data_IF_169218019434
#
_entry.id   IF_169218019434
#
_cell.length_a   1.000
_cell.length_b   1.000
_cell.length_c   1.000
_cell.angle_alpha   90.00
_cell.angle_beta   90.00
_cell.angle_gamma   90.00
#
_symmetry.space_group_name_H-M   'P 1'
#
loop_
_entity.id
_entity.type
_entity.pdbx_description
1 polymer ?
2 water ?
#
# COMPACT_ATOMS: atom_id res chain seq x y z
N UNK A 8 -4.43 20.54 -17.16
CA UNK A 8 -4.26 21.26 -15.86
C UNK A 8 -5.25 20.82 -14.75
N UNK A 9 -6.41 20.29 -15.15
CA UNK A 9 -7.41 19.78 -14.20
C UNK A 9 -7.43 18.26 -14.30
N UNK A 10 -7.30 17.57 -13.17
CA UNK A 10 -7.26 16.10 -13.19
C UNK A 10 -8.61 15.39 -13.18
N UNK A 11 -8.72 14.34 -13.99
CA UNK A 11 -9.98 13.64 -14.19
C UNK A 11 -10.38 12.89 -12.93
N UNK A 12 -9.38 12.43 -12.17
CA UNK A 12 -9.57 11.70 -10.93
C UNK A 12 -8.97 12.43 -9.75
N UNK A 13 -9.44 12.06 -8.57
CA UNK A 13 -9.02 12.65 -7.30
C UNK A 13 -8.95 11.49 -6.29
N UNK A 14 -8.32 11.70 -5.15
CA UNK A 14 -8.12 10.60 -4.23
C UNK A 14 -8.63 10.98 -2.85
N UNK A 15 -9.31 10.05 -2.16
CA UNK A 15 -9.67 10.27 -0.76
C UNK A 15 -9.05 9.17 0.06
N UNK A 16 -8.48 9.54 1.20
CA UNK A 16 -7.56 8.69 1.90
C UNK A 16 -7.84 8.65 3.39
N UNK A 17 -7.38 7.56 4.01
CA UNK A 17 -7.57 7.36 5.43
C UNK A 17 -6.44 6.50 5.92
N UNK A 18 -6.28 6.42 7.23
CA UNK A 18 -5.13 5.78 7.78
C UNK A 18 -5.34 5.58 9.26
N UNK A 19 -5.03 4.39 9.76
CA UNK A 19 -5.03 4.09 11.18
C UNK A 19 -3.66 3.51 11.50
N UNK A 20 -3.21 3.72 12.73
CA UNK A 20 -1.87 3.34 13.16
C UNK A 20 -1.84 3.14 14.69
N UNK A 21 -1.34 1.99 15.12
CA UNK A 21 -1.19 1.68 16.52
C UNK A 21 0.23 1.24 16.78
N UNK A 22 0.66 1.38 18.03
CA UNK A 22 2.03 1.00 18.44
C UNK A 22 2.03 -0.22 19.35
N UNK A 23 3.21 -0.83 19.49
CA UNK A 23 3.47 -1.92 20.44
C UNK A 23 2.98 -1.61 21.86
N UNK A 24 2.33 -2.58 22.50
CA UNK A 24 1.81 -2.48 23.88
C UNK A 24 0.91 -1.29 24.23
N UNK A 25 0.18 -0.77 23.25
CA UNK A 25 -0.58 0.47 23.40
C UNK A 25 0.32 1.68 23.61
N UNK A 26 1.47 1.68 22.94
CA UNK A 26 2.46 2.74 23.06
C UNK A 26 2.07 3.96 22.26
N UNK A 27 2.83 5.04 22.43
CA UNK A 27 2.48 6.36 21.86
C UNK A 27 3.25 6.70 20.55
N UNK A 28 4.38 6.04 20.29
CA UNK A 28 5.14 6.23 19.03
C UNK A 28 5.42 4.87 18.36
N UNK A 29 4.92 4.69 17.11
CA UNK A 29 5.23 3.51 16.27
C UNK A 29 6.50 3.67 15.38
N UNK A 30 7.09 2.51 15.01
CA UNK A 30 8.22 2.40 14.04
C UNK A 30 7.86 2.07 12.59
N UNK A 31 6.57 1.82 12.33
CA UNK A 31 6.06 1.82 10.97
C UNK A 31 6.14 3.26 10.47
N UNK A 32 6.51 3.43 9.21
CA UNK A 32 6.48 4.72 8.54
C UNK A 32 5.43 4.61 7.42
N UNK A 33 4.70 5.69 7.14
CA UNK A 33 3.94 5.80 5.90
C UNK A 33 3.85 7.21 5.37
N UNK A 34 3.50 7.32 4.10
CA UNK A 34 3.42 8.60 3.43
C UNK A 34 2.43 8.51 2.29
N UNK A 35 1.68 9.60 2.10
CA UNK A 35 0.81 9.74 0.92
C UNK A 35 0.82 11.18 0.41
N UNK A 36 1.30 11.35 -0.83
CA UNK A 36 1.85 12.60 -1.34
C UNK A 36 1.52 12.69 -2.81
N UNK A 37 1.42 13.92 -3.30
CA UNK A 37 1.01 14.15 -4.67
C UNK A 37 2.02 13.71 -5.74
N UNK A 38 3.32 13.69 -5.45
CA UNK A 38 4.32 13.26 -6.46
C UNK A 38 4.13 13.95 -7.82
N UNK A 39 4.59 15.20 -7.88
CA UNK A 39 4.58 15.97 -9.12
C UNK A 39 3.18 16.29 -9.61
N UNK A 40 3.06 16.41 -10.93
CA UNK A 40 1.81 16.87 -11.57
C UNK A 40 0.65 15.88 -11.40
N UNK A 41 0.71 14.80 -12.15
CA UNK A 41 -0.46 13.94 -12.38
C UNK A 41 -0.49 12.61 -11.61
N UNK A 42 0.52 12.33 -10.80
CA UNK A 42 0.62 11.09 -10.06
C UNK A 42 0.20 11.31 -8.61
N UNK A 43 -0.10 10.24 -7.88
CA UNK A 43 -0.34 10.29 -6.44
C UNK A 43 0.27 9.05 -5.85
N UNK A 44 1.00 9.17 -4.74
CA UNK A 44 1.87 8.10 -4.25
C UNK A 44 1.60 7.73 -2.80
N UNK A 45 1.50 6.43 -2.57
CA UNK A 45 1.24 5.90 -1.25
C UNK A 45 2.38 4.94 -0.92
N UNK A 46 2.93 5.01 0.29
CA UNK A 46 3.95 4.06 0.72
C UNK A 46 3.84 3.71 2.18
N UNK A 47 4.15 2.46 2.50
CA UNK A 47 4.29 2.02 3.87
C UNK A 47 5.60 1.27 3.90
N UNK A 48 6.34 1.46 4.98
CA UNK A 48 7.61 0.74 5.22
C UNK A 48 7.77 0.45 6.70
N UNK A 49 8.43 -0.66 6.98
CA UNK A 49 8.82 -1.08 8.32
C UNK A 49 10.29 -1.49 8.18
N UNK A 50 11.15 -1.02 9.08
CA UNK A 50 12.60 -1.11 8.88
C UNK A 50 13.06 -0.03 7.90
N UNK A 54 15.33 6.43 13.85
CA UNK A 54 16.39 7.37 13.49
C UNK A 54 15.90 8.53 12.65
N UNK A 55 16.46 9.72 12.88
CA UNK A 55 16.11 10.89 12.08
C UNK A 55 16.69 10.75 10.68
N UNK A 56 17.99 10.45 10.61
CA UNK A 56 18.68 10.22 9.34
C UNK A 56 18.13 9.02 8.56
N UNK A 57 17.69 7.99 9.30
CA UNK A 57 17.05 6.79 8.72
C UNK A 57 15.87 7.11 7.79
N UNK A 58 14.91 7.88 8.28
CA UNK A 58 13.77 8.31 7.45
C UNK A 58 14.15 9.27 6.31
N UNK A 59 15.32 9.90 6.36
CA UNK A 59 15.83 10.63 5.19
C UNK A 59 16.33 9.67 4.11
N UNK A 60 17.07 8.65 4.53
CA UNK A 60 17.59 7.66 3.59
C UNK A 60 16.46 6.87 2.95
N UNK A 61 15.46 6.47 3.77
CA UNK A 61 14.22 5.83 3.27
C UNK A 61 13.51 6.65 2.21
N UNK A 62 13.16 7.89 2.54
CA UNK A 62 12.44 8.74 1.59
C UNK A 62 13.24 8.89 0.30
N UNK A 63 14.56 8.97 0.44
CA UNK A 63 15.42 9.08 -0.71
C UNK A 63 15.33 7.82 -1.55
N UNK A 64 15.51 6.65 -0.92
CA UNK A 64 15.40 5.41 -1.74
C UNK A 64 14.03 5.23 -2.36
N UNK A 65 12.99 5.65 -1.63
CA UNK A 65 11.62 5.64 -2.13
C UNK A 65 11.48 6.55 -3.35
N UNK A 66 12.13 7.73 -3.30
CA UNK A 66 12.14 8.63 -4.45
C UNK A 66 12.80 7.97 -5.65
N UNK A 67 13.89 7.23 -5.42
CA UNK A 67 14.55 6.55 -6.53
C UNK A 67 13.62 5.52 -7.10
N UNK A 68 13.05 4.71 -6.22
CA UNK A 68 12.15 3.67 -6.68
C UNK A 68 10.96 4.26 -7.44
N UNK A 69 10.48 5.41 -6.96
CA UNK A 69 9.41 6.11 -7.65
C UNK A 69 9.77 6.35 -9.10
N UNK A 70 10.94 6.94 -9.33
CA UNK A 70 11.30 7.39 -10.66
C UNK A 70 11.48 6.22 -11.64
N UNK A 71 12.00 5.11 -11.14
CA UNK A 71 12.09 3.90 -11.94
C UNK A 71 10.73 3.35 -12.27
N UNK A 72 9.92 3.16 -11.24
CA UNK A 72 8.54 2.73 -11.47
C UNK A 72 7.81 3.50 -12.58
N UNK A 73 8.03 4.82 -12.62
CA UNK A 73 7.38 5.72 -13.57
C UNK A 73 8.04 5.91 -14.93
N UNK A 74 9.18 5.25 -15.12
CA UNK A 74 10.08 5.55 -16.23
C UNK A 74 9.59 5.01 -17.56
N UNK A 75 8.65 4.05 -17.54
CA UNK A 75 8.13 3.43 -18.77
C UNK A 75 8.96 2.24 -19.16
N UNK A 76 9.80 1.82 -18.24
CA UNK A 76 10.79 0.79 -18.46
C UNK A 76 10.04 -0.54 -18.40
N UNK A 77 10.55 -1.57 -19.08
CA UNK A 77 10.00 -2.91 -18.95
C UNK A 77 10.12 -3.44 -17.51
N UNK A 78 9.15 -4.25 -17.10
CA UNK A 78 8.97 -4.63 -15.70
C UNK A 78 10.07 -5.50 -15.16
N UNK A 79 10.70 -6.29 -16.03
CA UNK A 79 11.83 -7.15 -15.63
C UNK A 79 13.04 -6.28 -15.26
N UNK A 80 13.30 -5.32 -16.13
CA UNK A 80 14.41 -4.38 -15.97
C UNK A 80 14.25 -3.56 -14.71
N UNK A 81 13.02 -3.10 -14.48
CA UNK A 81 12.73 -2.32 -13.29
C UNK A 81 13.03 -3.15 -12.07
N UNK A 82 12.64 -4.44 -12.13
CA UNK A 82 12.83 -5.36 -11.01
C UNK A 82 14.31 -5.48 -10.67
N UNK A 83 15.13 -5.74 -11.68
CA UNK A 83 16.55 -5.92 -11.41
C UNK A 83 17.25 -4.59 -11.08
N UNK A 84 16.76 -3.50 -11.68
CA UNK A 84 17.26 -2.18 -11.30
C UNK A 84 17.00 -1.89 -9.82
N UNK A 85 15.78 -2.17 -9.39
CA UNK A 85 15.40 -1.90 -8.04
C UNK A 85 16.17 -2.78 -7.07
N UNK A 86 16.33 -4.04 -7.40
CA UNK A 86 17.21 -4.90 -6.60
C UNK A 86 18.59 -4.27 -6.47
N UNK A 87 19.23 -3.88 -7.59
CA UNK A 87 20.54 -3.18 -7.53
C UNK A 87 20.53 -1.99 -6.59
N UNK A 88 19.48 -1.18 -6.66
CA UNK A 88 19.36 0.01 -5.81
C UNK A 88 19.33 -0.39 -4.37
N UNK A 89 18.53 -1.40 -4.06
CA UNK A 89 18.37 -1.85 -2.72
C UNK A 89 19.63 -2.52 -2.20
N UNK A 90 20.33 -3.35 -2.99
CA UNK A 90 21.61 -3.93 -2.53
C UNK A 90 22.60 -2.86 -2.13
N UNK A 91 22.78 -1.91 -3.02
CA UNK A 91 23.48 -0.69 -2.68
C UNK A 91 22.59 0.06 -1.70
N UNK A 92 23.16 0.78 -0.76
CA UNK A 92 22.33 1.50 0.23
C UNK A 92 21.36 0.62 1.02
N UNK A 93 21.69 -0.66 1.18
CA UNK A 93 21.10 -1.54 2.19
C UNK A 93 22.20 -2.51 2.62
N UNK A 94 22.07 -3.03 3.83
CA UNK A 94 22.90 -4.15 4.27
C UNK A 94 22.05 -5.42 4.49
N UNK A 95 22.74 -6.56 4.59
CA UNK A 95 22.20 -7.74 5.26
C UNK A 95 21.87 -7.28 6.69
N UNK A 96 21.24 -8.14 7.48
CA UNK A 96 20.82 -7.77 8.85
C UNK A 96 19.84 -6.59 8.92
N UNK A 97 19.46 -6.04 7.75
CA UNK A 97 18.31 -5.15 7.60
C UNK A 97 17.34 -5.81 6.62
N UNK A 98 16.19 -6.17 7.19
CA UNK A 98 15.14 -6.87 6.51
C UNK A 98 13.95 -5.92 6.54
N UNK A 99 14.01 -4.87 5.72
CA UNK A 99 12.93 -3.91 5.69
C UNK A 99 11.88 -4.31 4.64
N UNK A 100 10.68 -3.78 4.80
CA UNK A 100 9.58 -4.07 3.90
C UNK A 100 9.14 -2.76 3.30
N UNK A 101 8.61 -2.83 2.09
CA UNK A 101 8.06 -1.68 1.44
C UNK A 101 6.96 -2.05 0.46
N UNK A 102 5.77 -1.51 0.66
CA UNK A 102 4.70 -1.55 -0.34
C UNK A 102 4.54 -0.13 -0.84
N UNK A 103 4.44 0.03 -2.15
CA UNK A 103 4.37 1.33 -2.76
C UNK A 103 3.47 1.30 -3.96
N UNK A 104 2.55 2.24 -4.05
CA UNK A 104 1.58 2.32 -5.11
C UNK A 104 1.51 3.75 -5.57
N UNK A 105 1.35 3.91 -6.89
CA UNK A 105 1.31 5.23 -7.48
C UNK A 105 0.23 5.31 -8.55
N UNK A 106 -0.72 6.21 -8.34
CA UNK A 106 -1.89 6.33 -9.18
C UNK A 106 -1.73 7.50 -10.10
N UNK A 107 -1.96 7.28 -11.39
CA UNK A 107 -2.05 8.36 -12.33
C UNK A 107 -3.43 8.96 -12.24
N UNK A 108 -3.46 10.28 -12.03
CA UNK A 108 -4.69 10.97 -11.80
C UNK A 108 -5.45 11.39 -13.06
N UNK A 109 -4.91 11.13 -14.25
CA UNK A 109 -5.68 11.32 -15.50
C UNK A 109 -6.36 10.05 -16.06
N UNK A 110 -5.67 8.91 -16.07
CA UNK A 110 -6.27 7.65 -16.59
C UNK A 110 -6.67 6.61 -15.53
N UNK A 111 -6.36 6.89 -14.25
CA UNK A 111 -6.54 5.94 -13.12
C UNK A 111 -5.69 4.67 -13.21
N UNK A 112 -4.58 4.73 -13.95
CA UNK A 112 -3.69 3.60 -14.04
C UNK A 112 -2.94 3.61 -12.72
N UNK A 113 -2.36 2.47 -12.39
CA UNK A 113 -1.69 2.34 -11.13
C UNK A 113 -0.54 1.39 -11.25
N UNK A 114 0.57 1.75 -10.63
CA UNK A 114 1.74 0.92 -10.60
C UNK A 114 2.00 0.67 -9.13
N UNK A 115 2.25 -0.60 -8.82
CA UNK A 115 2.56 -1.06 -7.48
C UNK A 115 3.93 -1.69 -7.50
N UNK A 116 4.56 -1.66 -6.32
CA UNK A 116 5.82 -2.27 -6.10
C UNK A 116 5.86 -2.83 -4.70
N UNK A 117 6.26 -4.08 -4.57
CA UNK A 117 6.20 -4.80 -3.32
C UNK A 117 7.56 -5.38 -3.01
N UNK A 118 7.98 -5.26 -1.76
CA UNK A 118 9.15 -5.96 -1.28
C UNK A 118 8.77 -6.53 0.07
N UNK A 119 8.62 -7.84 0.16
CA UNK A 119 8.12 -8.48 1.36
C UNK A 119 6.98 -9.43 1.06
N UNK A 120 6.31 -9.88 2.10
CA UNK A 120 5.27 -10.88 1.95
C UNK A 120 3.89 -10.36 2.38
N UNK A 121 3.80 -9.05 2.58
CA UNK A 121 2.59 -8.40 3.06
C UNK A 121 1.85 -7.91 1.81
N UNK A 122 0.60 -8.39 1.63
CA UNK A 122 -0.17 -8.14 0.41
C UNK A 122 -0.96 -6.83 0.41
N UNK A 123 -1.09 -6.21 -0.76
CA UNK A 123 -2.01 -5.10 -1.01
C UNK A 123 -3.29 -5.65 -1.64
N UNK A 124 -4.37 -4.87 -1.50
CA UNK A 124 -5.67 -5.23 -2.03
C UNK A 124 -6.41 -4.11 -2.68
N UNK A 125 -7.12 -4.48 -3.74
CA UNK A 125 -8.12 -3.63 -4.36
C UNK A 125 -9.50 -4.23 -4.09
N UNK A 126 -10.44 -3.38 -3.74
CA UNK A 126 -11.81 -3.78 -3.59
C UNK A 126 -12.62 -3.01 -4.61
N UNK A 127 -13.25 -3.76 -5.52
CA UNK A 127 -14.13 -3.24 -6.55
C UNK A 127 -15.47 -3.94 -6.35
N UNK A 128 -16.41 -3.21 -5.76
CA UNK A 128 -17.71 -3.73 -5.43
C UNK A 128 -17.52 -4.78 -4.38
N UNK A 129 -17.87 -6.01 -4.71
CA UNK A 129 -17.80 -7.11 -3.74
C UNK A 129 -16.61 -8.03 -3.97
N UNK A 130 -15.87 -7.83 -5.06
CA UNK A 130 -14.58 -8.49 -5.23
C UNK A 130 -13.48 -7.81 -4.40
N UNK A 131 -12.57 -8.60 -3.84
CA UNK A 131 -11.42 -8.09 -3.15
C UNK A 131 -10.22 -8.83 -3.73
N UNK A 132 -9.46 -8.20 -4.61
CA UNK A 132 -8.35 -8.89 -5.25
C UNK A 132 -7.08 -8.58 -4.50
N UNK A 133 -6.32 -9.63 -4.19
CA UNK A 133 -4.95 -9.48 -3.76
C UNK A 133 -4.13 -9.14 -4.98
N UNK A 134 -3.35 -8.09 -4.86
CA UNK A 134 -2.47 -7.62 -5.90
C UNK A 134 -1.14 -8.31 -5.76
N UNK A 135 -0.76 -9.05 -6.79
CA UNK A 135 0.42 -9.89 -6.74
C UNK A 135 1.02 -10.07 -8.13
N UNK A 136 2.35 -10.23 -8.18
CA UNK A 136 3.09 -10.55 -9.40
C UNK A 136 3.55 -11.99 -9.33
N UNK A 137 3.84 -12.56 -10.50
CA UNK A 137 4.40 -13.94 -10.61
C UNK A 137 5.82 -13.90 -10.12
N UNK A 138 6.33 -15.05 -9.69
CA UNK A 138 7.79 -15.23 -9.64
C UNK A 138 8.26 -15.14 -11.11
N UNK A 139 9.11 -14.15 -11.38
CA UNK A 139 9.83 -14.10 -12.64
C UNK A 139 10.70 -15.37 -12.77
N UNK A 140 10.78 -15.97 -13.99
CA UNK A 140 11.27 -17.33 -14.17
C UNK A 140 12.58 -17.72 -13.46
N UNK A 141 12.70 -19.01 -13.20
CA UNK A 141 13.82 -19.56 -12.44
C UNK A 141 15.13 -19.43 -13.22
N UNK A 142 16.21 -19.21 -12.47
CA UNK A 142 17.51 -18.87 -13.06
C UNK A 142 17.77 -17.37 -13.03
N UNK A 143 16.68 -16.58 -13.05
CA UNK A 143 16.74 -15.11 -12.86
C UNK A 143 16.62 -14.78 -11.40
N UNK A 144 17.65 -14.16 -10.83
CA UNK A 144 17.69 -13.92 -9.40
C UNK A 144 16.95 -12.61 -9.07
N UNK A 145 16.48 -12.53 -7.83
CA UNK A 145 15.62 -11.49 -7.36
C UNK A 145 15.92 -11.40 -5.90
N UNK A 146 16.95 -10.67 -5.54
CA UNK A 146 17.49 -10.76 -4.21
C UNK A 146 16.52 -10.35 -3.13
N UNK A 147 15.60 -9.43 -3.44
CA UNK A 147 14.63 -8.89 -2.48
C UNK A 147 13.18 -9.28 -2.78
N UNK A 148 13.02 -10.25 -3.69
CA UNK A 148 11.70 -10.73 -4.14
C UNK A 148 10.80 -9.51 -4.36
N UNK A 149 11.33 -8.63 -5.19
CA UNK A 149 10.63 -7.45 -5.60
C UNK A 149 9.53 -7.83 -6.59
N UNK A 150 8.36 -7.24 -6.38
CA UNK A 150 7.24 -7.39 -7.27
C UNK A 150 6.84 -6.05 -7.79
N UNK A 151 6.40 -6.06 -9.04
CA UNK A 151 5.98 -4.90 -9.80
C UNK A 151 4.78 -5.31 -10.66
N UNK A 152 3.66 -4.68 -10.40
CA UNK A 152 2.37 -5.03 -10.99
C UNK A 152 1.76 -3.73 -11.46
N UNK A 153 1.03 -3.78 -12.56
CA UNK A 153 0.29 -2.64 -13.05
C UNK A 153 -1.14 -3.05 -13.21
N UNK A 154 -2.04 -2.28 -12.61
CA UNK A 154 -3.45 -2.53 -12.77
C UNK A 154 -4.13 -1.27 -13.21
N UNK A 155 -5.27 -1.45 -13.87
CA UNK A 155 -6.10 -0.35 -14.27
C UNK A 155 -7.16 -0.26 -13.24
N UNK A 156 -7.30 0.93 -12.66
CA UNK A 156 -8.34 1.14 -11.67
C UNK A 156 -9.53 1.84 -12.30
N UNK A 157 -10.65 1.75 -11.60
CA UNK A 157 -11.90 2.43 -11.89
C UNK A 157 -12.37 3.23 -10.67
N UNK A 158 -13.17 4.27 -10.95
CA UNK A 158 -13.72 5.08 -9.91
C UNK A 158 -14.54 4.20 -8.98
N UNK A 159 -14.45 4.51 -7.68
CA UNK A 159 -15.10 3.72 -6.65
C UNK A 159 -14.16 2.71 -6.02
N UNK A 160 -13.11 2.29 -6.74
CA UNK A 160 -12.15 1.33 -6.20
C UNK A 160 -11.55 1.73 -4.87
N UNK A 161 -11.50 0.79 -3.94
CA UNK A 161 -10.68 0.91 -2.74
C UNK A 161 -9.33 0.17 -2.89
N UNK A 162 -8.29 0.81 -2.39
CA UNK A 162 -6.92 0.31 -2.36
C UNK A 162 -6.56 0.35 -0.88
N UNK A 163 -6.15 -0.81 -0.35
CA UNK A 163 -5.84 -1.00 1.05
C UNK A 163 -4.46 -1.62 1.15
N UNK A 164 -3.61 -1.00 1.98
CA UNK A 164 -2.22 -1.35 2.11
C UNK A 164 -1.98 -1.42 3.56
N UNK A 165 -1.13 -2.37 4.00
CA UNK A 165 -0.92 -2.55 5.40
C UNK A 165 0.47 -2.95 5.69
N UNK A 166 0.86 -2.72 6.93
CA UNK A 166 2.14 -3.12 7.47
C UNK A 166 2.06 -4.57 7.90
N UNK A 167 3.18 -5.26 7.86
CA UNK A 167 3.32 -6.65 8.34
C UNK A 167 2.72 -6.90 9.70
N UNK A 168 2.89 -5.95 10.62
CA UNK A 168 2.39 -6.09 11.98
C UNK A 168 0.90 -6.31 12.06
N UNK A 169 0.14 -5.58 11.24
CA UNK A 169 -1.31 -5.71 11.23
C UNK A 169 -1.74 -6.90 10.38
N UNK A 170 -1.02 -7.17 9.28
CA UNK A 170 -1.34 -8.37 8.47
C UNK A 170 -1.27 -9.64 9.28
N UNK A 171 -0.15 -9.76 10.00
CA UNK A 171 0.16 -10.85 10.97
C UNK A 171 -0.50 -10.71 12.35
N UNK A 172 -1.30 -9.68 12.57
CA UNK A 172 -1.84 -9.40 13.88
C UNK A 172 -2.96 -10.31 14.40
N UNK A 173 -3.84 -10.79 13.52
CA UNK A 173 -4.99 -11.51 14.08
C UNK A 173 -4.54 -12.78 14.80
N UNK A 174 -4.89 -12.91 16.08
CA UNK A 174 -4.55 -14.14 16.85
C UNK A 174 -5.48 -15.29 16.52
N UNK A 175 -4.95 -16.50 16.68
CA UNK A 175 -5.69 -17.74 16.45
C UNK A 175 -6.21 -17.84 15.04
N UNK A 176 -5.43 -17.29 14.10
CA UNK A 176 -5.77 -17.22 12.68
C UNK A 176 -4.56 -17.67 11.88
N UNK A 177 -4.75 -18.74 11.12
CA UNK A 177 -3.66 -19.45 10.44
C UNK A 177 -3.43 -18.85 9.07
N UNK A 178 -4.51 -18.62 8.33
CA UNK A 178 -4.45 -17.96 7.05
C UNK A 178 -4.78 -16.48 7.18
N UNK A 179 -3.75 -15.65 7.22
CA UNK A 179 -3.95 -14.20 7.38
C UNK A 179 -4.58 -13.52 6.13
N UNK A 180 -4.13 -13.92 4.97
CA UNK A 180 -4.62 -13.38 3.71
C UNK A 180 -6.16 -13.47 3.56
N UNK A 181 -6.64 -14.66 3.87
CA UNK A 181 -8.03 -15.02 3.74
C UNK A 181 -8.89 -14.33 4.80
N UNK A 182 -8.32 -14.13 5.98
CA UNK A 182 -8.98 -13.42 7.07
C UNK A 182 -9.19 -11.96 6.71
N UNK A 183 -8.14 -11.30 6.27
CA UNK A 183 -8.30 -9.94 5.75
C UNK A 183 -9.31 -9.88 4.63
N UNK A 184 -9.15 -10.75 3.63
CA UNK A 184 -10.07 -10.85 2.51
C UNK A 184 -11.51 -10.84 2.96
N UNK A 185 -11.85 -11.73 3.89
CA UNK A 185 -13.20 -11.84 4.42
C UNK A 185 -13.59 -10.52 5.04
N UNK A 186 -12.76 -10.01 5.95
CA UNK A 186 -13.10 -8.78 6.66
C UNK A 186 -13.32 -7.57 5.71
N UNK A 187 -12.61 -7.53 4.60
CA UNK A 187 -12.82 -6.48 3.62
C UNK A 187 -14.13 -6.70 2.87
N UNK A 188 -14.32 -7.90 2.34
CA UNK A 188 -15.64 -8.30 1.82
C UNK A 188 -16.81 -7.88 2.78
N UNK A 189 -16.67 -8.10 4.08
CA UNK A 189 -17.76 -7.81 5.04
C UNK A 189 -18.08 -6.36 5.40
N UNK A 190 -17.20 -5.45 4.98
CA UNK A 190 -17.42 -4.03 5.16
C UNK A 190 -18.57 -3.54 4.27
N UNK A 191 -19.26 -2.52 4.77
CA UNK A 191 -20.33 -1.87 4.01
C UNK A 191 -20.06 -0.38 3.75
N UNK A 192 -19.54 0.34 4.74
CA UNK A 192 -18.91 1.67 4.50
C UNK A 192 -17.89 1.73 3.34
N UNK A 193 -17.89 2.86 2.65
CA UNK A 193 -16.93 3.18 1.59
C UNK A 193 -16.00 4.32 2.03
N UNK A 194 -16.11 4.72 3.30
CA UNK A 194 -15.26 5.76 3.83
C UNK A 194 -13.86 5.18 4.08
N UNK A 195 -12.81 5.77 3.46
CA UNK A 195 -11.42 5.33 3.71
C UNK A 195 -11.02 5.28 5.18
N UNK A 196 -11.30 6.34 5.93
CA UNK A 196 -10.90 6.39 7.34
C UNK A 196 -11.71 5.46 8.21
N UNK A 197 -12.99 5.30 7.93
CA UNK A 197 -13.80 4.37 8.71
C UNK A 197 -13.26 2.97 8.47
N UNK A 198 -12.99 2.67 7.20
CA UNK A 198 -12.43 1.37 6.84
C UNK A 198 -11.10 1.14 7.55
N UNK A 199 -10.20 2.10 7.50
CA UNK A 199 -8.95 1.97 8.24
C UNK A 199 -9.21 1.55 9.69
N UNK A 200 -10.00 2.35 10.41
CA UNK A 200 -10.22 2.13 11.85
C UNK A 200 -10.95 0.79 12.12
N UNK A 201 -11.81 0.36 11.21
CA UNK A 201 -12.58 -0.87 11.42
C UNK A 201 -11.67 -2.08 11.38
N UNK A 202 -10.81 -2.11 10.35
CA UNK A 202 -9.85 -3.19 10.23
C UNK A 202 -8.98 -3.28 11.47
N UNK A 203 -8.48 -2.14 11.91
CA UNK A 203 -7.69 -2.09 13.13
C UNK A 203 -8.40 -2.72 14.35
N UNK A 204 -9.65 -2.35 14.58
CA UNK A 204 -10.44 -2.85 15.70
C UNK A 204 -10.70 -4.36 15.60
N UNK A 205 -10.95 -4.86 14.41
CA UNK A 205 -11.19 -6.29 14.24
C UNK A 205 -9.99 -7.12 14.66
N UNK A 206 -8.76 -6.66 14.34
CA UNK A 206 -7.58 -7.45 14.67
C UNK A 206 -7.26 -7.26 16.14
N UNK A 207 -7.50 -6.07 16.67
CA UNK A 207 -7.27 -5.84 18.11
C UNK A 207 -8.31 -6.57 18.96
N UNK A 208 -9.54 -6.62 18.50
CA UNK A 208 -10.52 -7.44 19.18
C UNK A 208 -10.02 -8.89 19.27
N UNK A 209 -9.49 -9.43 18.17
CA UNK A 209 -8.98 -10.83 18.17
C UNK A 209 -7.90 -11.11 19.19
N UNK A 210 -7.11 -10.10 19.55
CA UNK A 210 -6.07 -10.28 20.57
C UNK A 210 -6.45 -9.59 21.88
N UNK A 211 -7.74 -9.28 22.03
CA UNK A 211 -8.31 -8.82 23.29
C UNK A 211 -7.54 -7.63 23.87
N UNK A 212 -7.20 -6.68 23.01
CA UNK A 212 -6.56 -5.43 23.43
C UNK A 212 -5.05 -5.39 23.38
N UNK A 213 -4.37 -6.54 23.48
CA UNK A 213 -2.87 -6.57 23.52
C UNK A 213 -2.29 -6.36 22.10
N UNK A 214 -1.23 -5.57 21.99
CA UNK A 214 -0.66 -5.17 20.69
C UNK A 214 0.81 -5.58 20.55
N UNK A 215 1.02 -6.70 19.88
CA UNK A 215 2.34 -7.32 19.78
C UNK A 215 3.29 -6.54 18.87
N UNK A 216 2.75 -5.77 17.92
CA UNK A 216 3.56 -5.09 16.91
C UNK A 216 2.96 -3.74 16.54
N UNK A 217 3.74 -2.91 15.88
CA UNK A 217 3.20 -1.74 15.25
C UNK A 217 2.30 -2.21 14.13
N UNK A 218 1.14 -1.57 14.02
CA UNK A 218 0.11 -1.98 13.10
C UNK A 218 -0.33 -0.77 12.34
N UNK A 219 -0.49 -0.90 11.03
CA UNK A 219 -0.72 0.25 10.16
C UNK A 219 -1.39 -0.17 8.86
N UNK A 220 -2.35 0.64 8.44
CA UNK A 220 -3.13 0.36 7.28
C UNK A 220 -3.50 1.68 6.67
N UNK A 221 -3.42 1.79 5.35
CA UNK A 221 -3.96 2.93 4.68
C UNK A 221 -4.87 2.49 3.58
N UNK A 222 -5.91 3.29 3.42
CA UNK A 222 -6.96 3.09 2.48
C UNK A 222 -7.03 4.32 1.61
N UNK A 223 -7.18 4.11 0.32
CA UNK A 223 -7.36 5.16 -0.62
C UNK A 223 -8.53 4.83 -1.52
N UNK A 224 -9.54 5.71 -1.56
CA UNK A 224 -10.59 5.62 -2.57
C UNK A 224 -10.25 6.52 -3.72
N UNK A 225 -10.63 6.07 -4.90
CA UNK A 225 -10.33 6.71 -6.15
C UNK A 225 -11.69 7.19 -6.69
N UNK A 226 -11.79 8.52 -6.89
CA UNK A 226 -13.02 9.17 -7.31
C UNK A 226 -12.81 9.96 -8.59
N UNK A 227 -13.89 10.16 -9.34
CA UNK A 227 -13.94 11.19 -10.37
C UNK A 227 -13.76 12.58 -9.71
N UNK A 228 -12.91 13.43 -10.28
CA UNK A 228 -12.67 14.77 -9.76
C UNK A 228 -13.74 15.67 -10.32
N UNK A 229 -14.91 15.56 -9.71
CA UNK A 229 -16.08 16.26 -10.18
C UNK A 229 -16.12 17.58 -9.43
N UNK A 230 -16.25 18.68 -10.18
CA UNK A 230 -16.13 19.96 -9.50
C UNK A 230 -17.20 20.14 -8.40
N UNK A 231 -16.86 20.95 -7.41
CA UNK A 231 -17.66 21.08 -6.20
C UNK A 231 -19.07 21.60 -6.52
N UNK A 232 -19.11 22.55 -7.45
CA UNK A 232 -20.34 23.20 -7.96
C UNK A 232 -21.26 22.34 -8.82
N UNK A 233 -20.85 21.14 -9.22
CA UNK A 233 -21.71 20.27 -10.01
C UNK A 233 -22.92 19.82 -9.21
N UNK A 234 -24.06 19.72 -9.91
CA UNK A 234 -25.25 19.04 -9.47
C UNK A 234 -25.31 17.65 -10.13
N UNK A 235 -26.08 16.72 -9.54
CA UNK A 235 -26.26 15.35 -10.10
C UNK A 235 -27.22 15.45 -11.30
N UNK A 236 -27.12 14.52 -12.29
CA UNK A 236 -28.22 14.38 -13.27
C UNK A 236 -29.17 13.19 -12.93
N UNK A 237 -30.36 13.18 -13.55
CA UNK A 237 -31.44 12.24 -13.19
C UNK A 237 -31.69 11.15 -14.29
N UNK A 238 -32.53 10.13 -13.98
CA UNK A 238 -33.21 9.34 -15.00
C UNK A 238 -34.73 9.59 -14.92
#
# INVERSE_FOLDING_TARGET
>A
MSSGHHHHHHSYRVSTGAAHAAKGGGLVSGDSYSMMELGARKYAIAISDGMGNGARAHFESNETIKLLEKILESGIDEKIAIKTINSILSLRTTDEIYSTLDLSIIDLQDASCKFLKVGSTPSFIKRGDQVMKVQASNLPIGIINEFDVEVVSEQLKAGDLLIMMSDGIFEGPKHVENHDLWMKRKMKGLKTNDPQEIADLLMEEVIRTRSGQIEDDMTVVVVRIDHNTPKWASIPVPAIFQNKQEIS
#
